data_IF_597677907536
#
_entry.id   IF_597677907536
#
_cell.length_a   1.000
_cell.length_b   1.000
_cell.length_c   1.000
_cell.angle_alpha   90.00
_cell.angle_beta   90.00
_cell.angle_gamma   90.00
#
_symmetry.space_group_name_H-M   'P 1'
#
loop_
_entity.id
_entity.type
_entity.pdbx_description
1 polymer ?
#
# COMPACT_ATOMS: atom_id res chain seq x y z
N UNK A 1 14.43 -47.58 -14.44
CA UNK A 1 13.74 -47.50 -13.23
C UNK A 1 14.64 -45.86 -12.13
N UNK A 2 13.56 -44.71 -12.73
CA UNK A 2 14.18 -43.56 -11.38
C UNK A 2 13.53 -43.37 -10.70
N UNK A 3 14.95 -43.42 -9.58
CA UNK A 3 14.78 -42.94 -8.23
C UNK A 3 13.34 -42.16 -7.41
N UNK A 4 12.38 -42.56 -6.84
CA UNK A 4 11.23 -41.70 -6.64
C UNK A 4 11.24 -40.51 -5.76
N UNK A 5 12.90 -40.57 -5.06
CA UNK A 5 12.96 -39.48 -4.05
C UNK A 5 13.75 -38.16 -4.70
N UNK A 6 12.89 -37.23 -5.49
CA UNK A 6 13.20 -35.66 -5.77
C UNK A 6 12.23 -35.08 -5.50
N UNK A 7 11.25 -35.48 -4.94
CA UNK A 7 10.12 -34.14 -4.14
C UNK A 7 10.99 -33.58 -3.34
N UNK A 8 11.90 -32.68 -3.80
CA UNK A 8 12.08 -31.70 -3.02
C UNK A 8 10.77 -30.42 -2.28
N UNK A 9 9.95 -30.77 -1.36
CA UNK A 9 9.46 -29.81 -0.63
C UNK A 9 9.88 -28.98 -0.35
N UNK A 10 9.79 -27.58 -1.06
CA UNK A 10 9.88 -26.34 -0.74
C UNK A 10 9.93 -26.17 0.68
N UNK A 11 10.28 -26.20 1.66
CA UNK A 11 10.19 -25.70 2.64
C UNK A 11 9.97 -24.91 2.96
N UNK A 12 9.00 -23.93 3.35
CA UNK A 12 8.87 -22.55 3.64
C UNK A 12 9.54 -22.35 4.62
N UNK A 13 10.80 -21.18 4.47
CA UNK A 13 11.75 -21.08 5.26
C UNK A 13 11.05 -20.73 6.85
N UNK A 14 11.37 -20.82 7.77
CA UNK A 14 11.05 -20.46 8.97
C UNK A 14 10.92 -18.74 9.22
N UNK A 15 9.52 -18.54 9.61
CA UNK A 15 9.57 -16.92 9.46
C UNK A 15 9.82 -16.80 10.81
N UNK A 16 10.65 -15.04 10.23
CA UNK A 16 11.42 -14.23 11.29
C UNK A 16 10.50 -14.07 12.54
N UNK A 17 10.80 -13.24 13.52
CA UNK A 17 9.76 -12.30 14.30
C UNK A 17 9.23 -11.14 13.85
N UNK A 18 10.14 -10.66 13.01
CA UNK A 18 9.47 -9.32 12.11
C UNK A 18 8.33 -10.19 10.98
N UNK A 19 8.46 -11.54 10.19
CA UNK A 19 7.60 -11.75 9.42
C UNK A 19 6.01 -12.16 10.28
N UNK A 20 6.34 -12.36 11.48
CA UNK A 20 5.22 -12.70 12.18
C UNK A 20 4.13 -11.41 12.77
N UNK A 21 5.20 -11.03 13.50
CA UNK A 21 4.70 -9.09 13.54
C UNK A 21 3.82 -8.59 12.54
N UNK A 22 4.68 -8.55 11.16
CA UNK A 22 4.14 -8.37 10.20
C UNK A 22 2.64 -8.55 9.75
N UNK A 23 2.58 -10.11 9.66
CA UNK A 23 1.52 -11.19 9.46
C UNK A 23 0.11 -10.24 10.78
N UNK A 24 0.77 -10.50 11.84
CA UNK A 24 -0.07 -10.32 12.89
C UNK A 24 -1.25 -8.85 13.03
N UNK A 25 -0.33 -7.61 11.96
CA UNK A 25 -0.76 -6.49 12.05
C UNK A 25 -1.27 -6.44 10.52
N UNK A 26 -1.32 -7.21 9.64
CA UNK A 26 -1.76 -7.62 8.05
C UNK A 26 -3.22 -8.01 8.72
N UNK A 27 -3.12 -8.95 9.62
CA UNK A 27 -4.55 -9.67 9.94
C UNK A 27 -5.56 -8.79 10.79
N UNK A 28 -4.66 -7.79 11.24
CA UNK A 28 -5.61 -6.70 12.49
C UNK A 28 -5.73 -5.26 11.76
N UNK A 29 -5.29 -5.14 10.47
CA UNK A 29 -5.13 -3.90 9.89
C UNK A 29 -6.25 -2.88 10.14
N UNK A 30 -7.61 -3.60 10.33
CA UNK A 30 -8.91 -2.69 10.65
C UNK A 30 -8.63 -2.01 11.54
N UNK A 31 -7.53 -1.89 12.50
CA UNK A 31 -7.28 -1.59 14.13
C UNK A 31 -6.15 -0.38 13.80
N UNK A 32 -5.52 -0.65 12.40
CA UNK A 32 -4.16 0.53 12.33
C UNK A 32 -4.23 1.83 12.16
N UNK A 33 -3.73 2.76 13.08
CA UNK A 33 -3.55 3.90 12.97
C UNK A 33 -2.35 4.26 13.10
N UNK A 34 -1.88 5.07 14.04
CA UNK A 34 -0.72 6.01 13.52
C UNK A 34 0.45 5.24 13.56
N UNK A 35 1.13 5.14 12.33
CA UNK A 35 2.46 3.78 11.96
C UNK A 35 3.66 4.71 11.81
N UNK A 36 4.01 6.13 12.82
CA UNK A 36 5.12 7.10 12.42
C UNK A 36 5.99 6.27 12.72
N UNK A 37 5.87 5.62 13.99
CA UNK A 37 7.32 4.96 14.58
C UNK A 37 7.87 3.59 14.24
N UNK A 38 6.54 2.70 12.72
CA UNK A 38 7.57 1.86 11.68
C UNK A 38 8.31 1.90 11.00
N UNK A 39 9.30 0.96 10.67
CA UNK A 39 10.47 0.93 9.48
C UNK A 39 9.64 0.75 8.36
N UNK A 40 10.45 1.76 7.47
CA UNK A 40 9.89 1.67 6.00
C UNK A 40 9.77 0.66 5.31
N UNK A 41 10.38 -0.62 5.42
CA UNK A 41 10.66 -1.83 4.66
C UNK A 41 9.25 -2.60 5.66
N UNK A 42 8.64 -2.35 7.18
CA UNK A 42 7.60 -2.89 7.52
C UNK A 42 6.04 -2.25 6.48
N UNK A 43 6.25 -1.05 6.46
CA UNK A 43 5.15 -0.19 6.05
C UNK A 43 5.23 -0.78 4.42
N UNK A 44 5.98 -0.79 3.76
CA UNK A 44 6.04 -1.46 2.29
C UNK A 44 5.22 -2.88 2.34
N UNK A 45 5.60 -3.79 3.61
CA UNK A 45 4.98 -5.00 3.70
C UNK A 45 2.94 -4.77 4.02
N UNK A 46 2.82 -4.09 4.71
CA UNK A 46 1.73 -3.88 5.57
C UNK A 46 0.41 -2.92 5.25
N UNK A 47 1.28 -1.74 4.34
CA UNK A 47 0.24 -0.83 4.05
C UNK A 47 -0.86 -1.44 2.55
N UNK A 48 -0.42 -2.32 1.71
CA UNK A 48 -0.53 -2.94 0.56
C UNK A 48 -2.28 -3.79 0.78
N UNK A 49 -2.02 -3.94 2.11
CA UNK A 49 -3.40 -5.44 2.76
C UNK A 49 -4.19 -3.80 3.31
N UNK A 50 -4.16 -2.74 3.47
CA UNK A 50 -5.26 -1.63 3.62
C UNK A 50 -6.33 -1.54 2.11
N UNK A 51 -7.90 -1.33 2.75
CA UNK A 51 -8.80 -1.01 1.72
C UNK A 51 -8.30 0.66 1.77
N UNK A 52 -9.08 1.39 0.63
CA UNK A 52 -8.79 2.56 0.74
C UNK A 52 -9.51 3.38 1.59
N UNK A 53 -10.28 3.36 2.75
CA UNK A 53 -10.27 3.71 3.62
C UNK A 53 -9.81 3.87 5.00
N UNK A 54 -9.01 2.22 5.12
CA UNK A 54 -8.02 1.86 6.14
C UNK A 54 -6.81 3.17 5.66
N UNK A 55 -6.57 2.86 4.69
CA UNK A 55 -4.91 3.62 4.29
C UNK A 55 -5.19 5.38 4.31
N UNK A 56 -6.74 5.81 3.90
CA UNK A 56 -7.06 6.91 4.50
C UNK A 56 -6.87 7.60 5.90
N UNK A 57 -7.48 6.59 6.92
CA UNK A 57 -7.54 6.69 8.26
C UNK A 57 -6.09 6.54 8.96
N UNK A 58 -5.26 5.57 8.13
CA UNK A 58 -3.22 5.91 8.26
C UNK A 58 -2.91 7.25 8.13
N UNK A 59 -3.38 7.42 7.48
CA UNK A 59 -2.21 8.87 6.58
C UNK A 59 -2.76 9.72 7.57
N UNK A 60 -4.32 9.82 7.62
CA UNK A 60 -4.59 11.28 8.87
C UNK A 60 -4.25 10.59 10.02
N UNK A 61 -4.10 9.95 10.20
CA UNK A 61 -3.85 9.79 12.04
C UNK A 61 -2.12 9.58 12.39
N UNK A 62 -1.54 9.24 11.33
CA UNK A 62 0.13 9.74 11.27
C UNK A 62 0.59 10.90 11.05
N UNK A 63 0.69 11.48 12.02
CA UNK A 63 1.22 13.09 12.40
C UNK A 63 2.56 12.98 12.28
N UNK A 64 3.37 14.14 11.49
CA UNK A 64 4.57 14.35 11.43
C UNK A 64 5.75 13.63 10.66
N UNK A 65 4.93 12.63 10.16
CA UNK A 65 5.78 11.76 9.10
C UNK A 65 4.93 11.40 7.55
N UNK A 66 5.85 11.84 6.94
CA UNK A 66 5.41 11.78 5.21
C UNK A 66 5.69 10.50 4.75
N UNK A 67 4.03 9.67 4.39
CA UNK A 67 3.80 8.59 4.17
C UNK A 67 4.56 8.39 2.13
N UNK A 68 4.27 9.57 2.05
CA UNK A 68 3.93 9.24 0.67
C UNK A 68 5.11 8.22 -0.11
N UNK A 69 6.45 8.22 0.51
CA UNK A 69 7.61 7.05 -0.48
C UNK A 69 6.95 5.91 -0.64
N UNK A 70 5.68 5.62 0.56
CA UNK A 70 4.93 4.09 0.45
C UNK A 70 3.59 4.03 -0.28
N UNK A 71 2.46 5.22 -0.06
CA UNK A 71 1.20 5.02 -0.40
C UNK A 71 0.95 5.75 -1.31
N UNK A 72 1.57 6.98 -2.00
CA UNK A 72 1.31 7.03 -3.16
C UNK A 72 0.97 6.50 -4.26
N UNK A 73 2.00 5.43 -4.52
CA UNK A 73 1.88 4.22 -5.23
C UNK A 73 0.30 3.34 -5.10
N UNK A 74 -0.08 3.26 -4.03
CA UNK A 74 -1.52 2.36 -3.32
C UNK A 74 -2.51 3.54 -3.85
N UNK A 75 -2.37 4.87 -3.39
CA UNK A 75 -3.10 5.76 -4.08
C UNK A 75 -3.44 5.96 -5.43
N UNK A 76 -2.59 5.94 -5.84
CA UNK A 76 -2.19 5.46 -7.22
C UNK A 76 -3.40 4.37 -7.87
N UNK A 77 -3.34 3.12 -7.45
CA UNK A 77 -3.86 2.19 -7.77
C UNK A 77 -5.19 1.86 -7.07
N UNK A 78 -6.05 2.90 -6.19
CA UNK A 78 -7.04 2.95 -5.81
C UNK A 78 -7.69 4.16 -6.81
N UNK A 79 -7.11 4.68 -7.15
CA UNK A 79 -7.43 5.62 -8.17
C UNK A 79 -8.04 5.13 -9.54
N UNK A 80 -6.61 4.54 -9.94
CA UNK A 80 -7.00 4.12 -11.25
C UNK A 80 -8.44 2.31 -11.21
N UNK A 81 -8.54 1.85 -10.16
CA UNK A 81 -9.07 0.62 -9.99
C UNK A 81 -10.66 1.57 -9.70
N UNK A 82 -10.69 2.63 -9.41
CA UNK A 82 -12.31 3.44 -8.90
C UNK A 82 -12.46 4.23 -10.11
N UNK A 83 -11.65 4.63 -11.11
CA UNK A 83 -12.07 5.76 -12.23
C UNK A 83 -11.66 4.87 -13.37
N UNK A 84 -10.35 3.87 -13.81
CA UNK A 84 -10.01 3.30 -14.65
C UNK A 84 -8.92 4.03 -15.02
N UNK A 85 -7.82 2.86 -16.12
CA UNK A 85 -6.92 3.37 -16.58
C UNK A 85 -6.64 4.63 -17.08
N UNK A 86 -7.90 5.15 -18.26
CA UNK A 86 -7.81 6.01 -18.96
C UNK A 86 -8.30 7.26 -18.32
N UNK A 87 -8.70 7.67 -17.00
CA UNK A 87 -8.93 8.54 -16.38
C UNK A 87 -7.74 9.12 -15.79
N UNK A 88 -7.22 7.87 -15.74
CA UNK A 88 -5.53 8.20 -14.44
C UNK A 88 -4.42 8.41 -15.44
N UNK A 89 -4.57 7.73 -16.32
CA UNK A 89 -3.73 8.49 -17.35
C UNK A 89 -3.99 9.52 -18.33
N UNK A 90 -4.96 10.19 -18.24
CA UNK A 90 -5.62 11.86 -18.12
C UNK A 90 -5.20 12.58 -17.34
N UNK A 91 -4.89 12.23 -15.67
CA UNK A 91 -4.73 12.99 -15.08
C UNK A 91 -2.76 13.47 -14.98
N UNK A 92 -2.47 12.00 -15.42
CA UNK A 92 -0.90 12.02 -15.42
C UNK A 92 -0.71 13.05 -16.33
N UNK A 93 -1.22 12.81 -17.83
CA UNK A 93 -0.95 13.43 -18.89
C UNK A 93 -1.39 15.42 -18.52
N UNK A 94 -2.30 15.70 -17.81
CA UNK A 94 -2.79 17.32 -17.11
C UNK A 94 -1.32 17.60 -16.65
N UNK A 95 -1.15 16.55 -15.34
CA UNK A 95 0.13 17.15 -14.47
C UNK A 95 1.44 17.29 -15.06
N UNK A 96 0.98 16.45 -16.06
CA UNK A 96 3.11 16.66 -17.12
C UNK A 96 2.54 18.05 -17.97
N UNK A 97 1.74 18.31 -18.42
CA UNK A 97 1.27 19.61 -19.26
C UNK A 97 1.33 20.76 -18.51
N UNK A 98 0.81 20.85 -17.30
CA UNK A 98 0.70 21.99 -16.40
C UNK A 98 1.89 22.07 -15.42
N UNK A 99 2.78 20.82 -15.49
CA UNK A 99 3.84 20.61 -14.97
C UNK A 99 4.02 20.42 -13.07
N UNK A 100 2.71 19.74 -12.58
CA UNK A 100 2.11 20.28 -11.41
C UNK A 100 2.45 18.61 -11.08
N UNK A 101 2.64 18.26 -9.71
CA UNK A 101 2.31 17.34 -9.22
C UNK A 101 1.59 17.08 -7.89
N UNK A 102 0.28 16.28 -7.91
CA UNK A 102 -1.09 15.85 -6.85
C UNK A 102 -0.46 14.86 -6.18
N UNK A 103 -0.45 14.89 -4.74
CA UNK A 103 -0.62 13.16 -3.77
C UNK A 103 -1.73 12.60 -4.26
N UNK A 104 -1.71 11.56 -5.10
CA UNK A 104 -2.75 10.82 -5.47
C UNK A 104 -3.82 10.84 -4.13
N UNK A 105 -3.52 10.66 -3.36
CA UNK A 105 -4.73 10.48 -1.83
C UNK A 105 -5.29 12.04 -2.46
N UNK A 106 -4.73 13.41 -1.96
CA UNK A 106 -5.46 14.09 -2.32
C UNK A 106 -6.23 14.37 -3.51
N UNK A 107 -5.80 13.47 -4.40
CA UNK A 107 -6.97 13.59 -5.56
C UNK A 107 -8.50 12.38 -5.45
N UNK A 108 -7.56 11.57 -4.65
CA UNK A 108 -8.64 10.40 -4.53
C UNK A 108 -9.99 10.91 -3.50
N UNK A 109 -9.61 11.29 -2.58
CA UNK A 109 -10.14 11.94 -1.50
C UNK A 109 -11.35 13.57 -1.96
N UNK A 110 -10.46 14.02 -3.10
CA UNK A 110 -11.45 15.26 -3.91
C UNK A 110 -12.30 14.56 -4.56
N UNK A 111 -11.96 13.72 -5.21
CA UNK A 111 -13.37 12.93 -6.42
C UNK A 111 -14.61 12.17 -5.63
N UNK A 112 -14.19 11.71 -4.18
CA UNK A 112 -14.76 11.13 -3.32
C UNK A 112 -15.46 12.05 -2.22
N UNK A 113 -15.54 13.08 -1.86
CA UNK A 113 -15.87 13.82 -1.43
C UNK A 113 -17.16 14.77 -1.31
N UNK A 114 -18.26 13.78 -0.55
CA UNK A 114 -19.03 14.55 0.48
C UNK A 114 -20.54 13.50 0.53
#
# INVERSE_FOLDING_TARGET
MMRRDQIRAHKRPTPTLVDLCVQKVIHNVRYLGNVGSFDQHMLEQILPHCTADQLMHVEKSTKGRDLSPVTDKLWKKFFEKQFGTNSTDEVIKRMKEKRVSFRWMQLFESLMGK
#
